data_IF_516885487695
#
_entry.id   IF_516885487695
#
_cell.length_a   1.000
_cell.length_b   1.000
_cell.length_c   1.000
_cell.angle_alpha   90.00
_cell.angle_beta   90.00
_cell.angle_gamma   90.00
#
_symmetry.space_group_name_H-M   'P 1'
#
loop_
_entity.id
_entity.type
_entity.pdbx_description
1 polymer ?
#
# COMPACT_ATOMS: atom_id res chain seq x y z
N UNK A 1 -5.02 -0.51 -49.61
CA UNK A 1 -4.46 -1.93 -49.32
C UNK A 1 -5.14 -1.97 -47.54
N UNK A 2 -5.68 -2.62 -47.30
CA UNK A 2 -5.96 -2.92 -45.89
C UNK A 2 -5.11 -4.47 -45.73
N UNK A 3 -4.08 -4.01 -44.87
CA UNK A 3 -3.57 -4.99 -44.84
C UNK A 3 -3.91 -6.04 -43.71
N UNK A 4 -4.67 -6.51 -43.57
CA UNK A 4 -5.91 -7.48 -42.71
C UNK A 4 -4.71 -8.42 -42.05
N UNK A 5 -4.20 -8.13 -40.88
CA UNK A 5 -3.60 -9.35 -39.99
C UNK A 5 -4.39 -10.32 -39.78
N UNK A 6 -3.85 -11.79 -39.70
CA UNK A 6 -4.74 -12.83 -39.64
C UNK A 6 -4.06 -13.04 -38.42
N UNK A 7 -4.40 -13.26 -37.40
CA UNK A 7 -3.87 -13.77 -35.63
C UNK A 7 -2.98 -15.09 -36.18
N UNK A 8 -2.10 -15.68 -36.01
CA UNK A 8 -1.13 -17.13 -36.72
C UNK A 8 -1.28 -17.94 -35.44
N UNK A 9 -2.48 -17.29 -34.53
CA UNK A 9 -2.24 -18.59 -33.21
C UNK A 9 -3.61 -19.57 -33.45
N UNK A 10 -3.69 -20.69 -33.29
CA UNK A 10 -4.78 -21.54 -33.62
C UNK A 10 -5.21 -21.88 -31.94
N UNK A 11 -4.81 -22.40 -31.35
CA UNK A 11 -5.00 -22.71 -30.06
C UNK A 11 -5.42 -21.28 -29.11
N UNK A 12 -6.39 -21.09 -27.66
CA UNK A 12 -6.40 -20.72 -26.98
C UNK A 12 -5.37 -20.62 -25.52
N UNK A 13 -4.92 -19.51 -25.45
CA UNK A 13 -3.86 -19.15 -24.66
C UNK A 13 -2.45 -19.45 -25.06
N UNK A 14 -2.53 -19.86 -26.40
CA UNK A 14 -1.10 -19.89 -27.27
C UNK A 14 -0.32 -18.42 -27.65
N UNK A 15 1.40 -18.42 -26.56
CA UNK A 15 1.66 -17.10 -26.90
C UNK A 15 1.73 -16.93 -28.25
N UNK A 16 1.76 -15.13 -28.80
CA UNK A 16 1.95 -14.88 -30.08
C UNK A 16 3.18 -14.82 -30.63
N UNK A 17 4.43 -14.53 -29.54
CA UNK A 17 5.42 -14.65 -29.22
C UNK A 17 6.73 -15.11 -28.05
N UNK A 18 6.59 -16.55 -28.27
CA UNK A 18 7.19 -17.24 -26.97
C UNK A 18 8.46 -17.06 -27.10
N UNK A 19 9.40 -16.61 -28.03
CA UNK A 19 10.66 -16.24 -27.90
C UNK A 19 11.26 -15.08 -27.20
N UNK A 20 10.40 -14.09 -27.31
CA UNK A 20 10.56 -12.33 -26.56
C UNK A 20 9.88 -12.67 -24.98
N UNK A 21 8.64 -13.47 -25.05
CA UNK A 21 8.14 -13.65 -23.93
C UNK A 21 7.32 -15.21 -23.78
N UNK A 22 8.16 -15.53 -22.56
CA UNK A 22 8.01 -17.02 -22.37
C UNK A 22 6.85 -17.40 -21.49
N UNK A 23 6.09 -18.38 -21.47
CA UNK A 23 5.02 -18.88 -20.19
C UNK A 23 6.26 -18.30 -18.83
N UNK A 24 6.81 -18.82 -18.51
CA UNK A 24 7.29 -17.92 -17.09
C UNK A 24 7.60 -16.69 -16.93
N UNK A 25 7.75 -16.19 -17.79
CA UNK A 25 7.68 -14.39 -17.95
C UNK A 25 6.90 -13.93 -17.95
N UNK A 26 5.83 -14.80 -18.54
CA UNK A 26 3.95 -14.07 -18.86
C UNK A 26 3.69 -14.22 -17.37
N UNK A 27 3.76 -15.73 -16.58
CA UNK A 27 3.03 -15.94 -15.67
C UNK A 27 3.92 -14.75 -14.26
N UNK A 28 5.23 -14.49 -14.33
CA UNK A 28 5.36 -13.52 -13.64
C UNK A 28 5.03 -12.34 -13.71
N UNK A 29 5.15 -11.77 -14.87
CA UNK A 29 4.03 -10.39 -15.14
C UNK A 29 2.76 -10.10 -14.69
N UNK A 30 2.07 -11.55 -15.04
CA UNK A 30 0.54 -11.09 -14.87
C UNK A 30 0.49 -11.50 -12.97
N UNK A 31 1.36 -11.91 -12.48
CA UNK A 31 1.53 -11.89 -11.07
C UNK A 31 1.72 -10.22 -10.61
N UNK A 32 3.15 -10.17 -10.58
CA UNK A 32 2.99 -8.24 -10.68
C UNK A 32 2.22 -7.56 -11.15
N UNK A 33 1.32 -7.81 -12.10
CA UNK A 33 0.31 -6.69 -12.88
C UNK A 33 -1.08 -6.71 -12.08
N UNK A 34 -1.13 -8.02 -11.56
CA UNK A 34 -2.74 -8.44 -11.02
C UNK A 34 -3.62 -8.47 -12.50
N UNK A 35 -4.96 -9.07 -11.66
CA UNK A 35 -5.74 -9.18 -12.69
C UNK A 35 -6.41 -8.29 -13.61
N UNK A 36 -6.67 -7.09 -13.09
CA UNK A 36 -7.24 -5.77 -13.71
C UNK A 36 -6.09 -5.28 -15.06
N UNK A 37 -4.71 -5.05 -14.11
CA UNK A 37 -3.93 -4.83 -15.20
C UNK A 37 -3.51 -5.55 -16.24
N UNK A 38 -3.34 -7.08 -16.14
CA UNK A 38 -3.34 -7.83 -17.21
C UNK A 38 -4.44 -8.20 -18.11
N UNK A 39 -5.52 -7.92 -17.68
CA UNK A 39 -6.78 -7.69 -18.70
C UNK A 39 -6.84 -6.79 -19.31
N UNK A 40 -6.25 -5.65 -18.88
CA UNK A 40 -6.10 -4.19 -19.59
C UNK A 40 -5.19 -4.14 -20.67
N UNK A 41 -3.79 -4.62 -19.84
CA UNK A 41 -2.49 -4.33 -20.52
C UNK A 41 -2.32 -5.26 -21.55
N UNK A 42 -2.21 -7.06 -21.47
CA UNK A 42 -2.02 -7.90 -21.52
C UNK A 42 -2.75 -8.76 -22.84
N UNK A 43 -4.23 -8.71 -22.38
CA UNK A 43 -5.53 -9.00 -22.74
C UNK A 43 -5.85 -8.54 -23.83
N UNK A 44 -5.52 -6.71 -23.86
CA UNK A 44 -6.49 -5.69 -24.37
C UNK A 44 -8.02 -6.07 -23.91
N UNK A 45 -8.03 -6.45 -23.00
CA UNK A 45 -9.81 -6.72 -22.44
C UNK A 45 -9.65 -5.79 -21.15
N UNK A 46 -10.19 -4.67 -21.14
CA UNK A 46 -10.00 -3.10 -20.07
C UNK A 46 -11.13 -4.02 -19.59
N UNK A 47 -11.35 -4.55 -17.89
CA UNK A 47 -12.48 -4.69 -17.23
C UNK A 47 -13.61 -3.29 -16.50
N UNK A 48 -14.77 -3.43 -17.22
CA UNK A 48 -15.42 -2.41 -16.40
C UNK A 48 -15.29 -2.37 -15.32
N UNK A 49 -15.00 -0.63 -14.94
CA UNK A 49 -15.25 -0.56 -13.24
C UNK A 49 -16.51 -0.77 -12.94
N UNK A 50 -16.54 -1.94 -12.33
CA UNK A 50 -17.90 -2.68 -11.41
C UNK A 50 -17.16 -3.50 -10.59
N UNK A 51 -17.78 -3.60 -9.20
CA UNK A 51 -16.90 -4.11 -7.66
C UNK A 51 -16.06 -3.78 -7.33
N UNK A 52 -15.85 -4.20 -6.00
CA UNK A 52 -14.58 -3.80 -4.92
C UNK A 52 -13.27 -3.95 -5.46
N UNK A 53 -12.82 -2.67 -5.80
CA UNK A 53 -11.54 -2.85 -6.28
C UNK A 53 -10.26 -3.67 -5.48
N UNK A 54 -10.74 -3.61 -3.86
CA UNK A 54 -9.91 -4.43 -3.35
C UNK A 54 -10.50 -5.45 -2.21
N UNK A 55 -10.76 -6.56 -3.18
CA UNK A 55 -12.02 -7.61 -2.57
C UNK A 55 -11.40 -8.31 -0.83
N UNK A 56 -12.55 -8.45 -0.39
CA UNK A 56 -12.52 -9.16 0.86
C UNK A 56 -11.59 -10.49 1.14
N UNK A 57 -11.92 -11.32 0.32
CA UNK A 57 -11.61 -12.99 -0.26
C UNK A 57 -9.68 -12.88 -0.58
N UNK A 58 -9.36 -11.55 -0.50
CA UNK A 58 -8.03 -11.37 -1.17
C UNK A 58 -7.01 -11.75 0.51
N UNK A 59 -7.62 -10.82 1.09
CA UNK A 59 -6.95 -10.71 2.19
C UNK A 59 -6.83 -12.10 3.01
N UNK A 60 -5.68 -12.15 3.77
CA UNK A 60 -4.89 -13.89 4.48
C UNK A 60 -5.39 -13.76 5.70
N UNK A 61 -6.12 -14.53 6.67
CA UNK A 61 -6.32 -14.37 8.02
C UNK A 61 -5.32 -14.83 8.48
N UNK A 62 -4.66 -14.47 9.31
CA UNK A 62 -3.53 -15.01 10.57
C UNK A 62 -4.23 -15.17 11.62
N UNK A 63 -4.67 -16.54 11.81
CA UNK A 63 -5.24 -17.29 13.12
C UNK A 63 -4.63 -17.59 14.46
N UNK A 64 -2.94 -17.58 14.31
CA UNK A 64 -2.29 -17.68 15.64
C UNK A 64 -2.32 -16.26 16.67
N UNK A 65 -1.83 -17.05 17.95
CA UNK A 65 -1.74 -15.65 18.94
C UNK A 65 -0.73 -14.87 19.13
N UNK A 66 0.54 -14.83 18.13
CA UNK A 66 1.72 -14.62 18.34
C UNK A 66 1.70 -14.24 17.23
N UNK A 67 2.37 -12.61 16.82
CA UNK A 67 2.29 -12.12 15.78
C UNK A 67 3.18 -13.01 14.78
N UNK A 68 3.69 -13.05 13.93
CA UNK A 68 4.87 -13.50 12.77
C UNK A 68 6.03 -12.69 13.22
N UNK A 69 7.32 -13.41 12.50
CA UNK A 69 8.28 -12.58 12.95
C UNK A 69 8.78 -11.40 12.02
N UNK A 70 8.13 -9.93 12.44
CA UNK A 70 8.24 -8.47 11.69
C UNK A 70 9.67 -8.50 11.61
N UNK A 71 10.22 -7.93 10.47
CA UNK A 71 11.38 -7.47 10.31
C UNK A 71 11.12 -6.01 9.91
N UNK A 72 10.04 -5.31 9.85
CA UNK A 72 9.98 -4.23 9.17
C UNK A 72 8.63 -3.30 9.40
N UNK A 73 8.68 -2.09 10.39
CA UNK A 73 7.49 -1.96 10.16
C UNK A 73 7.19 -0.23 10.24
N UNK A 74 5.96 -0.34 9.04
CA UNK A 74 5.56 0.89 8.32
C UNK A 74 4.38 1.49 8.90
N UNK A 75 4.16 2.91 9.06
CA UNK A 75 3.09 3.36 9.38
C UNK A 75 2.47 4.11 8.15
N UNK A 76 1.92 4.44 7.54
CA UNK A 76 0.93 5.13 6.98
C UNK A 76 0.31 6.24 6.99
N UNK A 77 0.10 7.42 7.06
CA UNK A 77 -0.99 8.62 7.20
C UNK A 77 -1.39 9.09 6.29
N UNK A 78 -2.94 9.29 6.43
CA UNK A 78 -3.22 10.11 5.33
C UNK A 78 -3.87 11.45 6.43
N UNK A 79 -3.66 12.52 6.37
CA UNK A 79 -4.02 13.87 7.61
C UNK A 79 -4.80 14.38 6.69
N UNK A 80 -5.90 14.87 7.18
CA UNK A 80 -6.53 16.34 7.18
C UNK A 80 -6.67 16.91 8.42
N UNK A 81 -6.40 17.89 9.46
CA UNK A 81 -7.18 18.96 9.60
C UNK A 81 -7.81 20.00 9.49
N UNK A 82 -8.30 20.77 10.51
CA UNK A 82 -8.85 21.99 10.15
C UNK A 82 -9.18 23.28 11.25
N UNK A 83 -8.97 24.60 10.81
CA UNK A 83 -9.23 25.33 12.00
C UNK A 83 -10.82 25.24 12.16
N UNK A 84 -11.80 24.81 11.36
CA UNK A 84 -13.44 25.20 11.30
C UNK A 84 -13.73 23.84 11.86
N UNK A 85 -15.15 23.94 12.33
CA UNK A 85 -15.75 22.45 13.66
C UNK A 85 -15.98 21.19 12.16
N UNK A 86 -15.44 21.59 10.94
CA UNK A 86 -15.66 20.41 10.34
C UNK A 86 -14.85 19.78 8.98
N UNK A 87 -13.76 19.63 10.04
CA UNK A 87 -12.67 18.75 9.53
C UNK A 87 -12.61 17.29 8.72
N UNK A 88 -12.27 17.42 7.97
CA UNK A 88 -12.03 15.79 7.00
C UNK A 88 -11.10 14.73 8.18
N UNK A 89 -11.36 13.33 8.04
CA UNK A 89 -11.20 12.37 8.83
C UNK A 89 -9.70 12.55 8.60
N UNK A 90 -8.76 12.35 9.73
CA UNK A 90 -7.12 11.58 9.45
C UNK A 90 -7.52 10.52 10.04
N UNK A 91 -6.53 9.55 8.80
CA UNK A 91 -6.16 7.98 8.90
C UNK A 91 -4.98 7.44 9.38
N UNK A 92 -5.03 6.73 9.77
CA UNK A 92 -3.50 5.98 9.70
C UNK A 92 -3.66 4.45 10.10
N UNK A 93 -2.74 3.56 9.46
CA UNK A 93 -2.57 1.88 9.30
C UNK A 93 -0.73 1.88 9.58
N UNK A 94 -0.71 1.08 10.24
CA UNK A 94 0.16 0.70 11.09
C UNK A 94 0.73 -1.14 10.06
N UNK A 95 1.31 -1.70 9.64
CA UNK A 95 2.11 -2.35 9.25
C UNK A 95 2.96 -3.47 9.55
N UNK A 96 3.09 -4.65 9.98
CA UNK A 96 3.95 -5.48 10.32
C UNK A 96 4.88 -6.26 8.71
N UNK A 97 5.89 -6.59 8.82
CA UNK A 97 6.30 -6.99 7.58
C UNK A 97 6.79 -8.22 7.62
N UNK A 98 7.08 -9.23 7.19
CA UNK A 98 7.72 -10.33 7.45
C UNK A 98 7.60 -11.45 6.04
N UNK A 99 8.85 -12.22 6.54
CA UNK A 99 8.90 -13.34 5.50
C UNK A 99 8.32 -14.61 5.49
N UNK A 100 7.98 -15.24 4.53
CA UNK A 100 6.74 -16.44 4.49
C UNK A 100 7.44 -17.47 3.53
N UNK A 101 7.80 -18.38 3.29
CA UNK A 101 7.86 -19.24 2.26
C UNK A 101 9.08 -18.87 1.28
N UNK A 102 9.99 -17.45 1.25
CA UNK A 102 10.64 -16.83 0.54
C UNK A 102 9.88 -15.49 0.02
N UNK A 103 8.37 -15.52 0.55
CA UNK A 103 7.66 -13.94 -0.17
C UNK A 103 7.57 -13.42 1.01
N UNK A 104 7.61 -12.05 0.72
CA UNK A 104 7.74 -10.65 1.51
C UNK A 104 6.30 -10.68 1.58
N UNK A 105 5.27 -10.42 2.82
CA UNK A 105 4.16 -10.35 3.04
C UNK A 105 3.67 -9.06 4.08
N UNK A 106 2.74 -8.22 4.32
CA UNK A 106 2.75 -7.89 5.04
C UNK A 106 1.30 -7.90 6.00
N UNK A 107 1.20 -8.14 7.18
CA UNK A 107 0.05 -7.70 8.51
C UNK A 107 0.16 -6.65 9.03
N UNK A 108 -1.48 -6.31 8.89
CA UNK A 108 -2.07 -4.92 9.37
C UNK A 108 -1.93 -5.49 11.27
N UNK A 109 -0.85 -4.09 11.84
CA UNK A 109 -1.13 -4.34 13.09
C UNK A 109 -2.05 -3.43 13.91
N UNK A 110 -2.45 -2.32 13.34
CA UNK A 110 -3.65 -1.46 13.80
C UNK A 110 -3.72 -0.20 12.43
N UNK A 111 -4.88 -0.31 13.05
CA UNK A 111 -5.81 1.02 12.43
C UNK A 111 -5.78 2.07 13.19
N UNK A 112 -6.28 3.46 12.80
CA UNK A 112 -7.02 4.29 13.70
C UNK A 112 -7.27 5.88 12.55
N UNK A 113 -8.61 6.19 12.77
CA UNK A 113 -9.17 7.47 11.78
C UNK A 113 -9.93 8.11 12.80
N UNK A 114 -9.74 9.58 12.53
CA UNK A 114 -10.86 10.42 13.90
C UNK A 114 -10.68 11.64 12.83
N UNK A 115 -11.46 12.18 13.38
CA UNK A 115 -11.63 13.97 13.36
C UNK A 115 -11.16 14.72 14.44
N UNK A 116 -10.28 15.44 14.19
CA UNK A 116 -9.33 15.66 15.25
C UNK A 116 -8.80 17.20 14.81
N UNK A 117 -7.84 18.15 15.97
CA UNK A 117 -7.56 19.20 15.86
C UNK A 117 -6.01 19.18 15.74
N UNK A 118 -5.19 19.90 14.77
CA UNK A 118 -3.64 19.43 15.00
C UNK A 118 -2.88 19.33 16.07
N UNK A 119 -3.09 20.08 16.86
CA UNK A 119 -2.18 19.58 18.41
C UNK A 119 -2.65 17.82 18.78
N UNK A 120 -4.30 17.42 18.84
CA UNK A 120 -4.17 16.04 18.95
C UNK A 120 -3.70 15.24 18.15
N UNK A 121 -3.66 15.49 16.74
CA UNK A 121 -3.23 14.70 15.49
C UNK A 121 -1.36 14.24 15.92
N UNK A 122 -1.17 15.94 16.57
CA UNK A 122 0.35 15.47 16.55
C UNK A 122 0.70 14.71 17.95
N UNK A 123 0.13 14.71 18.85
CA UNK A 123 0.04 13.82 20.39
C UNK A 123 -0.36 12.37 19.83
N UNK A 124 -1.37 11.87 19.23
CA UNK A 124 -2.05 10.63 18.46
C UNK A 124 -0.77 9.94 18.01
N UNK A 125 -0.01 10.44 17.07
CA UNK A 125 1.31 10.47 16.12
C UNK A 125 2.27 10.55 16.74
N UNK A 126 2.84 10.81 17.96
CA UNK A 126 3.83 10.46 19.07
C UNK A 126 3.87 9.73 19.70
N UNK A 127 2.59 9.30 20.26
CA UNK A 127 2.16 8.31 20.89
C UNK A 127 2.49 6.85 19.92
N UNK A 128 1.67 6.84 18.84
CA UNK A 128 1.72 5.33 17.84
C UNK A 128 3.05 5.50 17.57
N UNK A 129 4.05 6.29 17.17
CA UNK A 129 5.40 6.26 16.97
C UNK A 129 6.14 5.52 18.19
N UNK A 130 5.84 5.81 19.45
CA UNK A 130 6.20 5.56 20.68
C UNK A 130 5.92 3.93 20.89
N UNK A 131 4.87 3.50 20.46
CA UNK A 131 4.00 2.19 20.97
C UNK A 131 4.54 1.48 19.68
N UNK A 132 4.63 1.73 18.28
CA UNK A 132 4.71 0.36 17.34
C UNK A 132 6.67 0.53 17.20
N UNK A 133 7.69 1.71 17.53
CA UNK A 133 8.99 1.91 16.96
C UNK A 133 8.94 1.60 15.23
N UNK A 134 7.82 2.44 15.15
CA UNK A 134 7.64 2.23 12.96
C UNK A 134 9.60 2.41 12.17
N UNK A 135 9.95 2.00 11.49
CA UNK A 135 10.83 1.53 10.74
C UNK A 135 11.23 3.27 9.49
N UNK A 136 9.69 3.18 9.48
CA UNK A 136 9.17 3.89 8.17
C UNK A 136 7.96 4.61 8.98
N UNK A 137 7.30 5.93 8.64
CA UNK A 137 6.00 6.58 8.28
C UNK A 137 5.85 8.07 7.34
N UNK A 138 4.96 7.16 6.73
CA UNK A 138 4.68 7.55 5.75
C UNK A 138 3.59 9.21 5.81
N UNK A 139 3.63 10.20 5.35
CA UNK A 139 3.10 11.14 5.17
C UNK A 139 2.62 11.54 4.17
N UNK A 140 1.33 12.14 3.81
CA UNK A 140 1.15 12.41 2.38
C UNK A 140 1.65 14.11 2.48
N UNK A 141 1.77 14.35 1.48
CA UNK A 141 2.74 15.89 0.71
C UNK A 141 1.64 16.44 0.70
N UNK A 142 0.53 16.90 1.77
CA UNK A 142 -0.81 17.96 1.33
C UNK A 142 -0.65 18.97 2.14
N UNK A 143 -1.29 19.82 1.79
CA UNK A 143 -0.40 21.29 3.29
C UNK A 143 -1.15 20.70 4.52
N UNK A 144 -1.86 19.96 4.70
CA UNK A 144 -1.97 19.14 5.99
C UNK A 144 -0.81 18.59 6.85
N UNK A 145 -0.38 17.23 5.58
CA UNK A 145 0.71 17.04 6.19
C UNK A 145 2.10 17.45 6.14
N UNK A 146 2.33 18.68 5.81
CA UNK A 146 3.75 19.21 5.89
C UNK A 146 3.86 19.48 7.58
N UNK A 147 2.86 20.08 8.07
CA UNK A 147 3.31 20.57 9.50
C UNK A 147 3.47 19.47 10.37
N UNK A 148 2.60 18.40 10.23
CA UNK A 148 3.19 17.25 10.79
C UNK A 148 4.35 16.28 10.65
N UNK A 149 4.60 16.70 9.12
CA UNK A 149 6.04 15.73 8.66
C UNK A 149 7.00 16.44 9.32
N UNK A 150 7.06 17.65 9.62
CA UNK A 150 7.88 18.79 10.15
C UNK A 150 8.31 18.43 11.66
N UNK A 151 7.40 18.33 12.42
CA UNK A 151 6.96 18.53 13.71
C UNK A 151 7.42 16.88 14.43
N UNK A 152 7.29 16.26 13.42
CA UNK A 152 7.90 14.61 13.72
C UNK A 152 8.91 14.42 13.28
N UNK A 153 9.64 15.06 12.20
CA UNK A 153 11.05 15.05 12.08
C UNK A 153 11.86 15.66 13.34
N UNK A 154 11.58 17.22 14.23
CA UNK A 154 11.84 17.58 14.94
C UNK A 154 12.16 16.96 15.61
N UNK A 155 11.32 15.69 16.47
CA UNK A 155 10.96 14.94 17.27
C UNK A 155 11.74 13.33 17.09
N UNK A 156 12.47 13.05 16.11
CA UNK A 156 13.73 12.29 15.76
C UNK A 156 12.49 10.60 15.02
N UNK A 157 11.38 11.21 14.53
CA UNK A 157 10.64 10.07 13.46
C UNK A 157 11.30 10.08 12.24
N UNK A 158 11.42 9.03 11.89
CA UNK A 158 11.83 8.70 10.50
C UNK A 158 10.70 8.53 9.23
N UNK A 159 10.40 9.80 9.29
CA UNK A 159 9.15 10.51 8.73
C UNK A 159 9.40 10.43 6.80
N UNK A 160 8.95 10.20 6.35
CA UNK A 160 8.99 9.53 4.79
C UNK A 160 8.16 10.77 3.92
N UNK A 161 8.25 11.32 3.71
CA UNK A 161 6.89 12.20 2.79
C UNK A 161 6.92 11.24 1.31
N UNK A 162 5.58 11.08 1.34
CA UNK A 162 4.84 10.89 0.30
C UNK A 162 3.98 11.53 -1.06
N UNK A 163 4.21 11.12 -2.41
CA UNK A 163 3.80 12.23 -3.19
C UNK A 163 3.17 11.23 -4.17
N UNK A 164 1.57 11.46 -3.81
CA UNK A 164 1.01 10.52 -4.87
C UNK A 164 1.43 10.85 -6.61
N UNK A 165 1.49 9.71 -7.24
CA UNK A 165 1.88 9.97 -8.89
C UNK A 165 0.43 9.62 -9.26
N UNK A 166 -0.69 9.18 -9.32
CA UNK A 166 -1.92 8.82 -9.61
C UNK A 166 -2.87 9.29 -8.49
N UNK A 167 -3.98 8.89 -9.01
CA UNK A 167 -5.26 9.24 -8.80
C UNK A 167 -5.65 7.96 -7.70
N UNK A 168 -6.48 8.46 -7.16
CA UNK A 168 -6.91 7.34 -5.60
C UNK A 168 -7.55 5.96 -6.37
N UNK A 169 -8.21 5.75 -7.22
CA UNK A 169 -8.26 4.86 -8.06
C UNK A 169 -7.27 3.59 -8.47
N UNK A 170 -6.66 4.41 -9.43
CA UNK A 170 -5.15 3.91 -10.01
C UNK A 170 -4.45 3.51 -9.52
N UNK A 171 -4.07 4.10 -8.07
CA UNK A 171 -3.06 3.68 -6.64
C UNK A 171 -3.70 2.00 -6.14
N UNK A 172 -5.22 1.50 -5.87
CA UNK A 172 -6.16 0.73 -5.25
C UNK A 172 -6.00 -0.37 -6.44
N UNK A 173 -6.30 -0.20 -7.72
CA UNK A 173 -5.83 -0.77 -8.94
C UNK A 173 -4.51 -1.42 -8.73
N UNK A 174 -3.62 -0.81 -8.54
CA UNK A 174 -2.14 -1.00 -8.64
C UNK A 174 -1.22 -1.03 -7.43
N UNK A 175 -1.93 -1.66 -6.56
CA UNK A 175 -1.92 -1.91 -4.95
C UNK A 175 -2.73 -3.46 -4.67
N UNK A 176 -3.58 -3.78 -5.70
CA UNK A 176 -4.87 -5.14 -5.03
C UNK A 176 -3.52 -6.10 -5.68
N UNK A 177 -2.70 -6.10 -6.63
CA UNK A 177 -2.13 -7.11 -7.13
C UNK A 177 -0.90 -7.51 -5.67
N UNK A 178 -0.87 -7.16 -5.05
CA UNK A 178 -0.45 -7.54 -3.56
C UNK A 178 -1.23 -8.39 -2.41
N UNK A 179 -2.97 -7.99 -2.59
CA UNK A 179 -3.91 -8.74 -1.73
C UNK A 179 -4.22 -9.77 -2.97
N UNK A 180 -4.44 -9.89 -4.13
CA UNK A 180 -4.68 -10.91 -4.99
C UNK A 180 -3.72 -12.45 -4.83
N UNK A 181 -2.10 -11.76 -4.84
CA UNK A 181 -0.57 -12.43 -4.53
C UNK A 181 -1.03 -13.26 -3.05
N UNK A 182 -1.96 -12.54 -2.52
CA UNK A 182 -2.21 -13.57 -0.76
C UNK A 182 -1.29 -12.99 -0.29
N UNK A 183 -0.59 -11.65 -0.08
CA UNK A 183 0.83 -11.01 0.58
C UNK A 183 0.14 -10.07 1.78
N UNK A 184 -1.42 -9.78 1.85
CA UNK A 184 -1.96 -9.07 2.58
C UNK A 184 -2.27 -9.97 3.52
N UNK A 185 -1.93 -9.86 5.01
CA UNK A 185 -2.09 -10.25 6.06
C UNK A 185 -3.34 -9.35 7.22
N UNK A 186 -4.30 -10.22 7.91
CA UNK A 186 -5.32 -9.51 9.13
C UNK A 186 -5.07 -10.57 9.85
N UNK A 187 -4.87 -9.87 11.65
CA UNK A 187 -4.88 -10.75 12.73
C UNK A 187 -6.36 -10.97 12.74
N UNK A 188 -6.89 -12.45 12.25
CA UNK A 188 -8.47 -12.68 12.34
C UNK A 188 -9.28 -12.37 13.59
N UNK A 189 -8.59 -12.67 14.58
CA UNK A 189 -9.30 -12.37 16.08
C UNK A 189 -9.76 -11.37 16.54
N UNK A 190 -8.71 -9.67 16.04
CA UNK A 190 -9.25 -8.60 15.91
C UNK A 190 -10.02 -8.12 15.30
N UNK A 191 -11.69 -7.78 16.20
CA UNK A 191 -12.52 -7.22 15.27
C UNK A 191 -12.52 -5.72 14.46
N UNK A 192 -11.26 -5.00 14.71
CA UNK A 192 -11.21 -3.80 14.26
C UNK A 192 -10.18 -4.44 12.90
N UNK A 193 -9.33 -5.25 12.29
CA UNK A 193 -9.41 -5.78 11.19
C UNK A 193 -10.12 -6.28 10.08
N UNK A 194 -11.87 -6.94 10.39
CA UNK A 194 -12.30 -7.16 9.86
C UNK A 194 -12.98 -5.94 9.25
N UNK A 195 -13.69 -4.74 10.02
CA UNK A 195 -13.73 -3.64 9.99
C UNK A 195 -12.90 -2.70 8.43
N UNK A 196 -11.44 -2.71 9.02
CA UNK A 196 -10.56 -2.44 7.79
C UNK A 196 -11.04 -3.16 6.45
N UNK A 197 -11.34 -4.56 6.16
CA UNK A 197 -11.48 -5.27 5.26
C UNK A 197 -12.91 -4.56 4.65
N UNK A 198 -13.67 -4.21 5.13
CA UNK A 198 -15.11 -4.41 4.95
C UNK A 198 -14.72 -2.31 4.11
N UNK A 199 -14.33 -1.35 5.11
CA UNK A 199 -13.96 -0.45 4.47
C UNK A 199 -13.49 -0.74 2.97
N UNK A 200 -11.90 -1.52 2.99
CA UNK A 200 -11.48 -1.63 1.45
C UNK A 200 -12.29 -2.04 0.64
N UNK A 201 -12.78 -2.78 1.11
CA UNK A 201 -13.47 -3.65 -0.17
C UNK A 201 -14.73 -2.89 -0.85
N UNK A 202 -15.47 -1.83 -0.11
CA UNK A 202 -16.28 -0.76 -0.45
C UNK A 202 -15.44 0.12 -1.28
N UNK A 203 -14.54 0.47 -1.61
CA UNK A 203 -13.78 1.19 -2.21
C UNK A 203 -14.15 0.76 -3.58
N UNK A 204 -14.63 1.87 -4.81
CA UNK A 204 -14.90 3.48 -4.51
C UNK A 204 -15.83 4.38 -3.58
N UNK A 205 -17.00 2.95 -3.58
CA UNK A 205 -18.47 3.50 -3.35
C UNK A 205 -18.27 3.85 -1.91
N UNK A 206 -17.21 3.41 -0.66
CA UNK A 206 -17.04 3.66 0.34
C UNK A 206 -17.09 4.86 0.71
N UNK A 207 -17.49 5.35 1.86
CA UNK A 207 -17.45 6.95 2.58
C UNK A 207 -16.03 7.32 2.91
N UNK A 208 -14.85 5.90 3.92
CA UNK A 208 -13.76 6.37 4.30
C UNK A 208 -12.63 6.24 3.31
N UNK A 209 -12.69 6.90 2.04
CA UNK A 209 -11.43 6.75 1.66
C UNK A 209 -9.83 7.21 2.10
N UNK A 210 -10.09 7.70 3.11
CA UNK A 210 -8.66 8.36 3.82
C UNK A 210 -8.07 7.04 4.56
N UNK A 211 -8.57 5.89 5.03
CA UNK A 211 -8.25 4.49 5.42
C UNK A 211 -8.03 3.52 4.24
N UNK A 212 -8.80 3.75 3.28
CA UNK A 212 -7.73 3.30 1.89
C UNK A 212 -6.41 3.76 1.59
N UNK A 213 -6.94 5.07 1.28
CA UNK A 213 -5.18 6.10 1.28
C UNK A 213 -4.28 5.44 1.52
N UNK A 214 -4.17 5.24 2.69
CA UNK A 214 -3.26 4.83 4.23
C UNK A 214 -2.99 3.04 3.25
N UNK A 215 -3.91 2.29 3.50
CA UNK A 215 -3.51 0.73 2.80
C UNK A 215 -2.44 1.24 1.30
N UNK A 216 -3.08 1.69 0.81
CA UNK A 216 -2.26 1.96 -0.93
C UNK A 216 -1.20 1.87 -0.67
N UNK A 217 -1.31 3.15 0.41
CA UNK A 217 0.20 3.99 0.27
C UNK A 217 1.67 2.93 0.67
N UNK A 218 1.19 2.46 2.08
CA UNK A 218 1.79 1.73 2.49
C UNK A 218 2.30 -0.02 1.63
N UNK A 219 1.06 -0.57 0.83
CA UNK A 219 1.34 -2.14 -0.11
C UNK A 219 2.17 -0.88 -0.99
N UNK A 220 2.17 0.13 -1.43
CA UNK A 220 2.62 0.63 -3.22
C UNK A 220 4.37 0.57 -2.40
N UNK A 221 4.37 1.14 -1.56
CA UNK A 221 5.66 1.27 -1.19
C UNK A 221 6.54 -0.30 -0.58
N UNK A 222 5.37 -1.42 -0.29
CA UNK A 222 6.10 -2.71 -0.04
C UNK A 222 6.48 -2.96 -1.77
N UNK A 223 5.48 -2.99 -2.79
CA UNK A 223 5.57 -3.14 -4.23
C UNK A 223 7.33 -2.30 -4.60
N UNK A 224 7.65 -1.27 -3.95
CA UNK A 224 8.70 -0.91 -4.62
C UNK A 224 10.04 -1.60 -3.89
N UNK A 225 9.85 -2.31 -3.28
CA UNK A 225 11.01 -2.84 -2.28
C UNK A 225 11.31 -2.24 -0.97
N UNK A 226 11.40 -2.49 0.11
CA UNK A 226 11.40 -2.08 1.37
C UNK A 226 13.14 -1.32 1.56
N UNK A 227 13.88 -1.95 1.09
CA UNK A 227 15.11 -1.78 1.41
C UNK A 227 15.92 -0.61 0.10
N UNK A 228 14.90 -0.82 -0.92
CA UNK A 228 15.11 0.20 -2.04
C UNK A 228 15.08 1.65 -1.88
N UNK A 229 15.62 2.17 -0.98
CA UNK A 229 15.42 3.58 -0.99
C UNK A 229 15.26 4.61 -2.66
N UNK A 230 14.25 4.99 -2.66
CA UNK A 230 14.13 5.82 -4.19
C UNK A 230 14.91 7.20 -3.52
N UNK A 231 15.85 7.81 -4.71
CA UNK A 231 15.98 9.28 -4.43
C UNK A 231 15.05 10.31 -4.27
N UNK A 232 13.66 10.59 -4.54
CA UNK A 232 12.90 10.87 -4.33
C UNK A 232 12.14 10.69 -2.75
N UNK A 233 12.76 9.75 -2.10
CA UNK A 233 12.93 9.79 -0.56
C UNK A 233 13.44 10.32 0.72
N UNK A 234 14.65 10.51 0.20
CA UNK A 234 15.54 11.63 0.63
C UNK A 234 15.31 13.09 -0.04
N UNK A 235 15.26 13.90 1.41
CA UNK A 235 16.07 15.13 0.94
C UNK A 235 17.68 15.23 1.44
N UNK A 236 18.52 16.42 1.57
CA UNK A 236 19.64 15.82 1.40
C UNK A 236 19.97 15.86 2.92
N UNK A 237 19.43 16.14 3.81
CA UNK A 237 19.55 15.67 5.23
C UNK A 237 19.50 14.30 5.85
N UNK A 238 19.01 13.48 5.06
CA UNK A 238 18.57 11.86 5.86
C UNK A 238 19.61 11.00 5.67
N UNK A 239 21.07 11.66 5.78
CA UNK A 239 22.06 10.74 5.53
C UNK A 239 22.34 9.43 6.80
N UNK A 240 21.76 10.05 7.61
CA UNK A 240 21.59 8.92 9.37
C UNK A 240 20.63 7.65 8.77
N UNK A 241 19.60 8.20 8.34
CA UNK A 241 18.45 7.01 7.70
C UNK A 241 19.66 5.92 6.88
N UNK A 242 19.94 6.85 5.82
CA UNK A 242 20.57 5.27 4.98
C UNK A 242 21.72 4.23 5.50
N UNK A 243 22.25 4.71 6.41
CA UNK A 243 23.42 3.83 7.77
C UNK A 243 22.88 2.73 8.01
N UNK A 244 21.34 2.89 9.02
CA UNK A 244 20.25 1.71 9.38
C UNK A 244 20.20 0.81 8.85
N UNK A 245 19.49 1.34 7.39
CA UNK A 245 19.02 0.70 6.56
C UNK A 245 19.97 -0.61 5.42
N UNK A 246 21.16 0.32 5.70
CA UNK A 246 22.37 -0.56 5.19
C UNK A 246 22.92 -1.54 6.04
N UNK A 247 23.15 -1.15 7.10
CA UNK A 247 23.28 -2.40 8.55
C UNK A 247 22.50 -3.70 8.51
N UNK A 248 21.49 -4.22 7.75
CA UNK A 248 20.51 -4.97 8.09
C UNK A 248 20.35 -5.92 6.25
N UNK A 249 21.33 -5.16 5.23
CA UNK A 249 21.33 -5.92 4.07
C UNK A 249 22.60 -6.60 3.63
#
# INVERSE_FOLDING_TARGET
SSLFFTDPRTEDNELLWPERVDDITLTSLEKSLGSYASAGQLQQRPMPKGGGILKAEWWVPWEKDDLPDIEYIIQSWDTAFSTKEKSSYSARTTWGVFKQKGQINAIVLDMWYDRVTYPELRSIAQESYNEYQPDAVLIEKKASGQSLLQDLRMAGVPVLEYSPDRDKEARAHASSALLEDGRIWFPSSKKWAKNLIDICSAFPAGDNDDIVDTCTQAWLRLRKGWFVTHSQDYDDDDQEIKRRITMYG
#
